data_IF_894544007785
#
_entry.id   IF_894544007785
#
_cell.length_a   1.000
_cell.length_b   1.000
_cell.length_c   1.000
_cell.angle_alpha   90.00
_cell.angle_beta   90.00
_cell.angle_gamma   90.00
#
_symmetry.space_group_name_H-M   'P 1'
#
loop_
_entity.id
_entity.type
_entity.pdbx_description
1 polymer ?
#
# COMPACT_ATOMS: atom_id res chain seq x y z
N UNK A 1 -7.32 9.10 -18.80
CA UNK A 1 -7.42 10.33 -18.22
C UNK A 1 -6.58 9.99 -17.14
N UNK A 2 -4.87 10.25 -16.99
CA UNK A 2 -4.59 9.61 -15.84
C UNK A 2 -3.48 11.41 -14.67
N UNK A 3 -3.98 11.39 -13.75
CA UNK A 3 -3.01 12.37 -13.35
C UNK A 3 -2.60 11.84 -12.03
N UNK A 4 -0.94 12.62 -11.95
CA UNK A 4 -0.60 12.75 -11.08
C UNK A 4 -0.24 13.54 -9.65
N UNK A 5 0.03 12.73 -8.27
CA UNK A 5 -0.63 13.75 -7.26
C UNK A 5 0.82 13.40 -6.46
N UNK A 6 1.08 14.96 -5.82
CA UNK A 6 2.07 14.38 -4.58
C UNK A 6 0.37 14.41 -2.80
N UNK A 7 1.15 13.53 -2.44
CA UNK A 7 -0.43 13.20 -1.34
C UNK A 7 0.26 13.18 0.02
N UNK A 8 -0.53 13.26 0.77
CA UNK A 8 -0.22 12.54 1.99
C UNK A 8 -0.90 11.32 2.50
N UNK A 9 -0.75 10.48 3.04
CA UNK A 9 -1.27 9.07 3.24
C UNK A 9 -2.30 9.24 4.76
N UNK A 10 -3.80 8.85 4.96
CA UNK A 10 -4.15 8.88 5.67
C UNK A 10 -5.29 7.74 5.82
N UNK A 11 -4.02 6.49 6.44
CA UNK A 11 -4.07 4.98 6.51
C UNK A 11 -4.15 4.81 7.77
N UNK A 12 -4.49 5.45 8.98
CA UNK A 12 -4.58 4.81 10.10
C UNK A 12 -5.83 4.54 10.46
N UNK A 13 -5.78 3.63 11.16
CA UNK A 13 -6.99 2.82 11.69
C UNK A 13 -7.27 1.99 12.39
N UNK A 14 -8.23 1.83 13.24
CA UNK A 14 -8.42 0.32 14.18
C UNK A 14 -8.89 -0.98 13.72
N UNK A 15 -8.49 -1.91 14.50
CA UNK A 15 -8.70 -3.21 14.30
C UNK A 15 -10.22 -3.30 13.64
N UNK A 16 -11.16 -2.64 14.27
CA UNK A 16 -12.34 -2.83 13.78
C UNK A 16 -12.72 -2.05 12.31
N UNK A 17 -12.27 -0.92 12.50
CA UNK A 17 -12.42 -0.51 11.14
C UNK A 17 -11.70 -1.13 9.48
N UNK A 18 -10.78 -2.01 10.08
CA UNK A 18 -10.06 -2.83 8.60
C UNK A 18 -10.76 -4.18 8.86
N UNK A 19 -11.65 -4.39 9.91
CA UNK A 19 -12.97 -5.73 9.94
C UNK A 19 -13.90 -5.51 8.91
N UNK A 20 -14.48 -4.41 9.63
CA UNK A 20 -15.40 -3.11 8.35
C UNK A 20 -15.43 -3.25 7.27
N UNK A 21 -14.39 -3.09 6.66
CA UNK A 21 -13.66 -2.60 5.44
C UNK A 21 -13.67 -4.08 4.38
N UNK A 22 -13.62 -5.42 4.49
CA UNK A 22 -13.69 -6.20 4.10
C UNK A 22 -15.14 -7.25 3.49
N UNK A 23 -15.98 -6.40 2.76
CA UNK A 23 -17.22 -6.99 2.36
C UNK A 23 -17.57 -7.89 1.58
N UNK A 24 -16.30 -8.39 1.20
CA UNK A 24 -16.22 -9.32 0.02
C UNK A 24 -15.51 -10.77 0.58
N UNK A 25 -14.63 -10.76 1.17
CA UNK A 25 -13.91 -11.57 1.85
C UNK A 25 -13.48 -11.95 3.34
N UNK A 26 -14.15 -12.56 4.10
CA UNK A 26 -13.32 -12.77 5.56
C UNK A 26 -12.15 -13.11 5.52
N UNK A 27 -11.58 -11.69 6.12
CA UNK A 27 -10.02 -12.12 6.41
C UNK A 27 -9.70 -13.49 7.42
N UNK A 28 -8.45 -13.82 7.82
CA UNK A 28 -7.90 -14.80 8.87
C UNK A 28 -8.03 -13.52 9.83
N UNK A 29 -7.58 -14.23 11.15
CA UNK A 29 -7.63 -13.48 12.04
C UNK A 29 -5.45 -12.86 12.24
N UNK A 30 -4.96 -13.72 11.76
CA UNK A 30 -3.74 -13.03 11.16
C UNK A 30 -3.37 -12.23 9.61
N UNK A 31 -4.55 -12.40 8.81
CA UNK A 31 -5.13 -11.33 7.70
C UNK A 31 -5.03 -10.07 8.28
N UNK A 32 -6.66 -10.14 9.10
CA UNK A 32 -6.99 -8.63 9.51
C UNK A 32 -5.65 -8.23 10.63
N UNK A 33 -4.57 -8.56 11.19
CA UNK A 33 -3.79 -8.03 11.98
C UNK A 33 -2.65 -7.61 10.78
N UNK A 34 -1.94 -8.12 9.88
CA UNK A 34 -1.42 -7.62 8.92
C UNK A 34 -2.15 -6.46 8.08
N UNK A 35 -3.33 -6.80 7.53
CA UNK A 35 -3.62 -5.48 6.83
C UNK A 35 -3.95 -4.36 8.20
N UNK A 36 -3.85 -4.42 8.84
CA UNK A 36 -4.04 -3.43 10.26
C UNK A 36 -2.37 -3.00 10.25
N UNK A 37 -1.52 -3.70 10.51
CA UNK A 37 -0.39 -3.53 10.59
C UNK A 37 0.24 -2.50 9.54
N UNK A 38 -0.09 -3.00 7.93
CA UNK A 38 -0.36 -2.18 6.73
C UNK A 38 -0.32 -0.96 6.98
N UNK A 39 -1.90 -0.74 7.39
CA UNK A 39 -2.46 0.33 7.05
C UNK A 39 -2.01 1.93 8.32
N UNK A 40 -1.29 0.95 9.06
CA UNK A 40 -0.98 1.89 10.37
C UNK A 40 0.55 2.16 10.05
N UNK A 41 1.24 1.06 9.37
CA UNK A 41 3.16 1.67 8.97
C UNK A 41 3.22 2.61 8.07
N UNK A 42 2.25 2.48 7.25
CA UNK A 42 2.36 3.99 6.17
C UNK A 42 1.68 4.95 6.03
N UNK A 43 1.01 5.37 7.27
CA UNK A 43 -0.18 6.30 7.96
C UNK A 43 1.07 7.82 7.74
N UNK A 44 0.07 8.76 7.64
CA UNK A 44 1.07 9.94 7.20
C UNK A 44 2.62 10.23 6.67
N UNK A 45 3.05 9.04 5.76
CA UNK A 45 4.01 9.34 4.50
C UNK A 45 3.49 10.30 3.67
N UNK A 46 4.41 10.70 2.87
CA UNK A 46 3.98 11.75 1.42
C UNK A 46 4.97 10.97 0.44
N UNK A 47 3.72 10.69 -0.89
CA UNK A 47 4.01 9.77 -1.83
C UNK A 47 3.11 10.32 -3.18
N UNK A 48 4.30 9.89 -4.20
CA UNK A 48 4.17 10.34 -5.61
C UNK A 48 2.75 9.27 -5.60
N UNK A 49 1.48 9.33 -6.18
CA UNK A 49 0.54 8.49 -6.65
C UNK A 49 -0.19 9.18 -8.14
N UNK A 50 -0.63 8.05 -9.01
CA UNK A 50 -1.31 8.17 -10.36
C UNK A 50 -2.82 7.83 -9.98
N UNK A 51 -3.72 9.02 -10.33
CA UNK A 51 -5.05 8.42 -10.06
C UNK A 51 -5.45 8.01 -11.36
N UNK A 52 -6.12 6.72 -11.14
CA UNK A 52 -6.24 6.10 -12.37
C UNK A 52 -7.73 5.54 -12.11
N UNK A 53 -9.03 6.16 -12.74
CA UNK A 53 -10.49 6.30 -12.42
C UNK A 53 -10.51 6.94 -10.70
N UNK A 54 -11.55 6.46 -9.73
CA UNK A 54 -11.86 6.32 -8.62
C UNK A 54 -10.64 5.88 -8.06
N UNK A 55 -9.64 5.41 -7.87
CA UNK A 55 -8.27 5.21 -7.26
C UNK A 55 -7.01 5.57 -7.62
N UNK A 56 -6.07 5.84 -6.44
CA UNK A 56 -4.76 6.34 -6.55
C UNK A 56 -3.92 5.22 -6.63
N UNK A 57 -2.80 4.80 -7.05
CA UNK A 57 -1.76 3.64 -6.94
C UNK A 57 -0.47 4.58 -6.49
N UNK A 58 0.04 3.62 -5.80
CA UNK A 58 1.49 4.48 -5.42
C UNK A 58 2.51 4.38 -6.98
N UNK A 59 2.98 5.39 -7.00
CA UNK A 59 3.69 5.80 -8.57
C UNK A 59 5.24 6.13 -7.75
N UNK A 60 5.77 6.49 -7.08
CA UNK A 60 7.13 7.01 -6.26
C UNK A 60 7.02 7.16 -4.37
N UNK A 61 7.84 7.05 -4.20
CA UNK A 61 8.22 7.57 -2.41
C UNK A 61 9.35 8.35 -2.33
N UNK A 62 9.63 8.84 -1.40
CA UNK A 62 10.79 9.35 -0.80
C UNK A 62 11.64 7.74 -0.94
N UNK A 63 13.46 8.17 -0.62
CA UNK A 63 14.41 7.30 -0.93
C UNK A 63 14.23 6.85 0.56
N UNK A 64 14.32 7.84 1.45
CA UNK A 64 14.17 7.38 3.17
C UNK A 64 13.02 6.67 3.84
N UNK A 65 12.22 6.66 3.01
CA UNK A 65 11.01 5.52 3.08
C UNK A 65 11.07 4.55 2.70
N UNK A 66 11.75 3.98 1.28
CA UNK A 66 12.15 2.86 0.54
C UNK A 66 11.89 1.12 1.89
N UNK A 67 12.44 1.40 2.85
CA UNK A 67 12.15 0.11 3.72
C UNK A 67 11.12 0.23 4.16
N UNK A 68 10.07 1.24 4.73
CA UNK A 68 8.82 1.40 5.16
C UNK A 68 7.80 0.69 4.14
N UNK A 69 8.17 0.85 2.57
CA UNK A 69 7.73 1.09 1.79
C UNK A 69 7.68 -0.37 1.11
N UNK A 70 9.10 -1.20 1.26
CA UNK A 70 9.14 -2.53 1.44
C UNK A 70 8.73 -3.18 2.54
N UNK A 71 8.60 -2.85 3.97
CA UNK A 71 7.90 -3.78 4.42
C UNK A 71 6.50 -3.44 4.69
N UNK A 72 6.02 -2.69 4.41
CA UNK A 72 4.45 -2.74 3.76
C UNK A 72 3.86 -3.66 2.65
N UNK A 73 4.71 -3.63 1.64
CA UNK A 73 4.40 -4.26 0.70
C UNK A 73 4.37 -5.99 0.73
N UNK A 74 5.16 -6.30 1.57
CA UNK A 74 5.72 -7.54 2.25
C UNK A 74 4.37 -8.16 3.17
N UNK A 75 3.86 -6.91 3.56
CA UNK A 75 2.20 -7.35 4.62
C UNK A 75 1.45 -7.48 3.49
N UNK A 76 1.63 -6.93 2.37
CA UNK A 76 0.47 -7.26 1.52
C UNK A 76 0.33 -8.61 1.18
N UNK A 77 1.92 -8.96 0.75
CA UNK A 77 2.13 -10.14 0.45
C UNK A 77 1.65 -11.43 1.34
N UNK A 78 1.39 -11.35 2.36
CA UNK A 78 0.59 -12.49 3.60
C UNK A 78 -0.81 -12.66 3.03
N UNK A 79 -1.85 -11.91 2.26
CA UNK A 79 -2.86 -12.48 1.64
C UNK A 79 -2.23 -13.46 0.81
N UNK A 80 -3.44 -14.75 1.20
CA UNK A 80 -3.79 -16.02 0.59
C UNK A 80 -4.27 -15.96 -0.63
N UNK A 81 -4.78 -14.91 -0.92
CA UNK A 81 -5.83 -14.73 -2.43
C UNK A 81 -4.60 -13.97 -3.85
N UNK A 82 -4.02 -13.36 -3.02
CA UNK A 82 -3.17 -12.19 -3.75
C UNK A 82 -1.72 -12.43 -3.61
N UNK A 83 -1.13 -13.04 -3.24
CA UNK A 83 0.40 -12.93 -2.00
C UNK A 83 0.97 -14.19 -2.79
N UNK A 84 2.53 -13.77 -3.24
CA UNK A 84 3.70 -14.02 -3.75
C UNK A 84 4.52 -14.60 -2.78
N UNK A 85 4.28 -14.06 -1.90
CA UNK A 85 5.93 -13.73 -0.87
C UNK A 85 4.98 -14.59 0.61
N UNK A 86 4.37 -15.47 1.06
CA UNK A 86 3.27 -15.94 1.81
C UNK A 86 4.76 -16.42 2.61
N UNK A 87 5.31 -16.28 3.56
CA UNK A 87 6.16 -16.82 5.15
C UNK A 87 7.41 -16.57 4.33
N UNK A 88 7.70 -15.95 3.54
CA UNK A 88 9.10 -15.75 2.30
C UNK A 88 10.01 -14.41 2.67
N UNK A 89 9.71 -13.35 3.50
CA UNK A 89 10.75 -12.65 3.82
C UNK A 89 11.83 -12.74 3.14
N UNK A 90 13.00 -13.30 3.19
CA UNK A 90 14.01 -13.34 2.93
C UNK A 90 14.23 -13.21 0.92
N UNK A 91 13.14 -14.00 0.60
CA UNK A 91 13.16 -14.64 -0.79
C UNK A 91 12.57 -12.77 -0.99
N UNK A 92 11.60 -12.71 -1.00
CA UNK A 92 10.89 -11.36 -0.92
C UNK A 92 11.98 -10.27 -0.77
N UNK A 93 12.90 -10.25 -0.01
CA UNK A 93 13.87 -9.09 0.23
C UNK A 93 14.81 -8.86 -0.61
N UNK A 94 15.32 -10.44 -1.21
CA UNK A 94 15.96 -10.56 -2.17
C UNK A 94 15.67 -10.09 -3.87
N UNK A 95 14.62 -10.29 -3.99
CA UNK A 95 13.82 -10.14 -5.22
C UNK A 95 13.60 -8.44 -5.29
N UNK A 96 12.87 -7.84 -4.18
CA UNK A 96 12.91 -6.40 -4.17
C UNK A 96 14.24 -5.41 -4.02
N UNK A 97 15.41 -6.26 -3.80
CA UNK A 97 16.79 -5.58 -3.59
C UNK A 97 17.25 -5.82 -5.02
N UNK A 98 16.68 -6.13 -6.06
CA UNK A 98 17.20 -6.63 -7.25
C UNK A 98 15.96 -6.07 -8.18
N UNK A 99 15.18 -5.35 -7.82
CA UNK A 99 14.20 -5.19 -8.48
C UNK A 99 13.78 -5.84 -9.17
N UNK A 100 13.31 -7.26 -9.09
CA UNK A 100 12.51 -8.55 -9.30
C UNK A 100 11.30 -8.68 -9.04
N UNK A 101 10.45 -7.31 -8.51
CA UNK A 101 9.38 -7.24 -7.31
C UNK A 101 8.64 -6.69 -8.06
N UNK A 102 7.48 -6.54 -8.97
CA UNK A 102 6.40 -5.47 -9.45
C UNK A 102 5.79 -4.91 -8.40
N UNK A 103 6.60 -4.54 -7.00
CA UNK A 103 5.75 -4.24 -6.07
C UNK A 103 5.38 -3.11 -5.49
N UNK A 104 5.54 -1.44 -6.83
CA UNK A 104 4.20 -0.38 -6.22
C UNK A 104 3.21 -0.14 -6.65
N UNK A 105 3.19 -1.31 -7.74
CA UNK A 105 1.51 -0.83 -8.26
C UNK A 105 0.91 -1.82 -7.24
N UNK A 106 1.24 -2.65 -6.27
CA UNK A 106 -0.16 -3.24 -5.81
C UNK A 106 -0.80 -2.30 -4.90
N UNK A 107 0.01 -1.21 -4.16
CA UNK A 107 -0.25 -0.13 -3.43
C UNK A 107 -1.74 0.77 -3.81
N UNK A 108 -2.60 0.37 -3.51
CA UNK A 108 -4.06 1.03 -3.65
C UNK A 108 -4.50 1.71 -2.94
N UNK A 109 -4.81 3.03 -2.97
CA UNK A 109 -5.40 4.25 -1.89
C UNK A 109 -7.04 4.24 -2.54
N UNK A 110 -7.86 4.54 -1.79
CA UNK A 110 -9.48 5.49 -2.18
C UNK A 110 -9.08 6.89 -1.66
N UNK A 111 -10.09 7.80 -2.01
CA UNK A 111 -10.13 8.89 -2.01
C UNK A 111 -10.35 9.49 0.10
N UNK A 112 -10.68 8.74 0.48
CA UNK A 112 -10.42 9.27 2.51
C UNK A 112 -9.51 8.72 2.66
N UNK A 113 -8.09 8.05 1.82
CA UNK A 113 -7.21 7.51 2.14
C UNK A 113 -5.84 8.34 2.16
N UNK A 114 -6.07 9.33 1.27
CA UNK A 114 -5.36 10.54 0.62
C UNK A 114 -5.94 11.85 0.75
N UNK A 115 -4.63 12.77 1.26
CA UNK A 115 -4.80 13.99 1.41
C UNK A 115 -3.57 14.43 0.00
N UNK A 116 -4.49 15.34 -0.97
CA UNK A 116 -3.61 16.00 -1.69
C UNK A 116 -2.54 17.26 -1.50
N UNK A 117 -1.71 17.09 -1.56
CA UNK A 117 -1.07 18.19 -1.32
C UNK A 117 -0.34 19.12 -2.25
N UNK A 118 -0.57 18.24 -3.82
CA UNK A 118 0.45 19.00 -4.84
C UNK A 118 -0.29 18.36 -5.77
N UNK A 119 -0.77 19.02 -6.88
CA UNK A 119 -0.72 18.47 -8.59
C UNK A 119 0.19 18.22 -9.36
N UNK A 120 0.98 17.27 -9.78
CA UNK A 120 2.23 17.36 -10.46
C UNK A 120 2.03 17.51 -11.92
N UNK A 121 1.04 17.03 -12.10
CA UNK A 121 0.42 16.52 -13.82
C UNK A 121 -1.38 16.26 -13.73
N UNK A 122 -1.72 16.93 -14.57
CA UNK A 122 -3.60 16.18 -15.09
C UNK A 122 -3.47 16.54 -16.40
N UNK A 123 -3.81 15.62 -17.20
CA UNK A 123 -4.08 15.36 -18.27
C UNK A 123 -5.14 14.35 -18.88
#
# INVERSE_FOLDING_TARGET
>A
MFSIYKVKLKTKRTLEQVRNQSVDFEYSEEGLKDAFRYYNLIDGLEVIVVKIGDKYCLANYNEEDRKIIMEAHYLLEQDEYTGCYINQYERFKKDWENGDCDGEGYMVFSDDEVEIIEELRSK
#
